data_IF_736919130897
#
_entry.id   IF_736919130897
#
_cell.length_a   1.000
_cell.length_b   1.000
_cell.length_c   1.000
_cell.angle_alpha   90.00
_cell.angle_beta   90.00
_cell.angle_gamma   90.00
#
_symmetry.space_group_name_H-M   'P 1'
#
loop_
_entity.id
_entity.type
_entity.pdbx_description
1 polymer ?
#
# COMPACT_ATOMS: atom_id res chain seq x y z
N UNK A 1 37.76 24.47 -3.51
CA UNK A 1 36.18 24.72 -3.38
C UNK A 1 35.59 23.08 -3.50
N UNK A 2 35.21 21.95 -2.31
CA UNK A 2 34.64 20.40 -2.67
C UNK A 2 34.41 20.34 -1.47
N UNK A 3 34.66 20.69 -0.08
CA UNK A 3 33.90 20.17 0.86
C UNK A 3 32.68 20.54 1.32
N UNK A 4 31.81 21.54 0.63
CA UNK A 4 30.22 21.63 0.98
C UNK A 4 29.60 20.62 0.62
N UNK A 5 30.04 19.68 -0.39
CA UNK A 5 28.83 18.94 -1.40
C UNK A 5 29.22 17.48 -0.57
N UNK A 6 30.07 17.11 0.09
CA UNK A 6 29.75 16.33 0.99
C UNK A 6 29.19 16.07 2.16
N UNK A 7 28.69 17.27 2.99
CA UNK A 7 28.13 17.61 4.10
C UNK A 7 26.51 17.74 3.81
N UNK A 8 26.09 18.25 2.63
CA UNK A 8 24.59 18.35 2.46
C UNK A 8 24.69 16.23 2.07
N UNK A 9 25.11 15.88 1.21
CA UNK A 9 25.25 14.33 1.19
C UNK A 9 25.08 13.48 2.57
N UNK A 10 25.35 13.92 3.28
CA UNK A 10 25.76 12.96 4.20
C UNK A 10 24.27 13.14 5.11
N UNK A 11 24.12 14.79 5.14
CA UNK A 11 22.68 15.09 5.59
C UNK A 11 21.59 14.61 4.95
N UNK A 12 21.55 14.16 3.88
CA UNK A 12 20.47 14.07 3.15
C UNK A 12 20.02 12.21 3.32
N UNK A 13 21.57 11.83 3.59
CA UNK A 13 21.12 10.32 3.99
C UNK A 13 20.53 9.89 5.23
N UNK A 14 21.10 10.94 6.23
CA UNK A 14 20.62 10.53 7.58
C UNK A 14 18.95 11.46 7.26
N UNK A 15 18.65 12.25 7.16
CA UNK A 15 17.64 12.21 7.04
C UNK A 15 16.59 11.26 6.24
N UNK A 16 17.26 10.58 5.39
CA UNK A 16 16.15 9.42 4.60
C UNK A 16 15.80 8.33 5.08
N UNK A 17 17.43 7.72 6.33
CA UNK A 17 17.25 6.90 7.09
C UNK A 17 16.38 7.04 8.36
N UNK A 18 16.79 8.54 8.83
CA UNK A 18 16.11 8.53 9.90
C UNK A 18 13.98 8.60 9.19
N UNK A 19 13.79 9.12 8.32
CA UNK A 19 12.00 8.48 7.85
C UNK A 19 12.33 7.63 7.54
N UNK A 20 12.87 6.47 6.92
CA UNK A 20 12.60 5.64 6.71
C UNK A 20 12.80 4.33 8.26
N UNK A 21 13.45 4.47 8.90
CA UNK A 21 13.36 4.02 10.30
C UNK A 21 12.01 4.71 11.31
N UNK A 22 11.66 5.93 11.39
CA UNK A 22 10.52 6.28 12.42
C UNK A 22 9.19 5.94 11.34
N UNK A 23 8.92 5.85 9.60
CA UNK A 23 8.02 5.20 8.97
C UNK A 23 7.94 3.83 9.45
N UNK A 24 8.63 2.71 9.56
CA UNK A 24 9.08 1.33 9.81
C UNK A 24 8.16 1.16 11.74
N UNK A 25 9.11 1.98 12.37
CA UNK A 25 8.29 2.36 13.50
C UNK A 25 6.84 2.72 14.02
N UNK A 26 6.39 3.30 13.15
CA UNK A 26 5.01 4.13 12.97
C UNK A 26 4.07 3.24 12.72
N UNK A 27 4.52 2.36 11.45
CA UNK A 27 3.47 0.84 11.26
C UNK A 27 3.58 -0.22 11.91
N UNK A 28 4.59 -0.31 12.88
CA UNK A 28 5.18 -1.60 14.03
C UNK A 28 3.44 -2.11 14.46
N UNK A 29 2.55 -1.00 15.62
CA UNK A 29 1.76 -1.69 16.01
C UNK A 29 0.32 -2.44 14.94
N UNK A 30 0.40 -1.80 13.46
CA UNK A 30 -0.57 -2.28 12.72
C UNK A 30 0.01 -3.83 11.96
N UNK A 31 1.18 -3.54 11.86
CA UNK A 31 1.72 -4.67 11.36
C UNK A 31 0.93 -6.33 11.57
N UNK A 32 0.95 -6.19 12.88
CA UNK A 32 0.48 -7.43 13.50
C UNK A 32 -0.64 -7.52 13.96
N UNK A 33 -1.96 -6.78 13.48
CA UNK A 33 -2.90 -6.63 14.33
C UNK A 33 -3.89 -7.49 12.60
N UNK A 34 -5.29 -7.48 13.39
CA UNK A 34 -6.08 -8.27 12.60
C UNK A 34 -6.94 -7.30 11.57
N UNK A 35 -7.71 -8.09 11.09
CA UNK A 35 -8.35 -7.26 10.15
C UNK A 35 -9.64 -6.85 10.53
N UNK A 36 -10.56 -5.76 10.69
CA UNK A 36 -11.28 -4.99 11.50
C UNK A 36 -12.18 -4.43 10.40
N UNK A 37 -13.21 -4.44 10.77
CA UNK A 37 -14.40 -3.30 10.52
C UNK A 37 -14.89 -3.73 8.52
N UNK A 38 -14.37 -3.22 7.75
CA UNK A 38 -14.86 -2.59 6.36
C UNK A 38 -13.49 -3.87 5.34
N UNK A 39 -12.69 -4.27 6.30
CA UNK A 39 -11.69 -5.18 5.63
C UNK A 39 -12.63 -6.86 5.13
N UNK A 40 -13.36 -6.98 6.07
CA UNK A 40 -14.36 -8.25 5.63
C UNK A 40 -15.36 -8.05 4.39
N UNK A 41 -15.01 -6.71 4.20
CA UNK A 41 -16.51 -6.64 2.40
C UNK A 41 -14.98 -6.33 1.47
N UNK A 42 -13.98 -6.19 1.57
CA UNK A 42 -12.69 -6.74 0.83
C UNK A 42 -12.56 -7.77 0.56
N UNK A 43 -12.13 -8.66 1.95
CA UNK A 43 -12.04 -10.48 1.80
C UNK A 43 -13.31 -10.67 0.66
N UNK A 44 -14.85 -10.63 1.34
CA UNK A 44 -15.18 -11.42 0.84
C UNK A 44 -15.60 -10.70 -0.87
N UNK A 45 -15.24 -9.80 -1.16
CA UNK A 45 -15.45 -10.05 -2.62
C UNK A 45 -14.24 -9.93 -3.20
N UNK A 46 -12.82 -10.49 -2.62
CA UNK A 46 -11.51 -10.64 -3.08
C UNK A 46 -12.06 -12.59 -3.72
N UNK A 47 -12.09 -12.77 -2.67
CA UNK A 47 -12.51 -14.76 -2.67
C UNK A 47 -13.08 -14.77 -3.78
N UNK A 48 -14.02 -14.13 -4.17
CA UNK A 48 -15.08 -14.06 -5.84
C UNK A 48 -14.15 -13.79 -6.67
N UNK A 49 -13.35 -12.05 -6.98
CA UNK A 49 -13.04 -11.75 -7.39
C UNK A 49 -11.47 -12.46 -8.11
N UNK A 50 -10.81 -13.03 -7.65
CA UNK A 50 -10.08 -14.03 -7.95
C UNK A 50 -10.87 -15.29 -8.71
N UNK A 51 -11.64 -15.65 -9.19
CA UNK A 51 -12.22 -16.71 -9.87
C UNK A 51 -12.88 -15.86 -10.84
N UNK A 52 -13.00 -14.76 -10.60
CA UNK A 52 -14.34 -14.41 -11.71
C UNK A 52 -13.28 -12.72 -11.93
N UNK A 53 -12.51 -12.61 -12.86
CA UNK A 53 -11.42 -11.43 -13.12
C UNK A 53 -12.76 -10.37 -13.97
N UNK A 54 -13.75 -10.56 -14.57
CA UNK A 54 -14.57 -9.56 -14.77
C UNK A 54 -15.13 -8.69 -13.60
N UNK A 55 -14.84 -8.98 -12.31
CA UNK A 55 -15.78 -8.14 -11.45
C UNK A 55 -14.56 -7.48 -11.48
N UNK A 56 -13.04 -7.26 -11.35
CA UNK A 56 -11.91 -6.74 -11.07
C UNK A 56 -12.14 -5.35 -12.26
N UNK A 57 -12.44 -6.13 -13.34
CA UNK A 57 -12.25 -5.27 -14.76
C UNK A 57 -13.71 -4.08 -14.53
N UNK A 58 -14.30 -4.53 -13.73
CA UNK A 58 -15.42 -3.54 -13.52
C UNK A 58 -15.78 -2.88 -12.73
N UNK A 59 -14.60 -2.99 -11.89
CA UNK A 59 -14.19 -1.79 -10.98
C UNK A 59 -13.73 -0.59 -11.81
N UNK A 60 -13.26 -0.48 -13.24
CA UNK A 60 -12.83 -0.08 -14.42
C UNK A 60 -14.09 1.58 -14.35
N UNK A 61 -15.30 1.01 -14.78
CA UNK A 61 -16.53 1.64 -15.19
C UNK A 61 -17.52 1.30 -14.43
N UNK A 62 -17.65 0.89 -13.86
CA UNK A 62 -19.31 0.42 -12.62
C UNK A 62 -18.67 1.00 -11.11
N UNK A 63 -19.58 0.55 -10.07
CA UNK A 63 -18.98 1.09 -8.98
C UNK A 63 -18.59 -0.05 -8.19
N UNK A 64 -18.12 0.51 -7.42
CA UNK A 64 -16.75 -0.11 -6.56
C UNK A 64 -17.02 -1.22 -5.81
N UNK A 65 -16.40 -2.43 -5.97
CA UNK A 65 -16.58 -3.46 -5.66
C UNK A 65 -18.25 -4.23 -5.49
N UNK A 66 -18.99 -3.51 -6.22
CA UNK A 66 -20.18 -3.92 -7.12
C UNK A 66 -21.28 -3.19 -5.63
N UNK A 67 -20.91 -2.23 -5.14
CA UNK A 67 -21.83 -1.86 -4.16
C UNK A 67 -22.17 -0.65 -4.01
N UNK A 68 -24.03 -0.86 -4.66
CA UNK A 68 -24.49 0.84 -4.84
C UNK A 68 -24.09 1.81 -4.38
N UNK A 69 -23.81 2.04 -3.15
CA UNK A 69 -23.86 2.80 -2.30
C UNK A 69 -22.43 3.71 -3.08
N UNK A 70 -21.06 2.95 -3.55
CA UNK A 70 -19.69 3.18 -3.53
C UNK A 70 -19.91 3.97 -4.81
N UNK A 71 -20.38 4.85 -5.15
CA UNK A 71 -20.12 5.22 -6.38
C UNK A 71 -18.76 6.53 -6.69
N UNK A 72 -17.86 5.98 -6.40
CA UNK A 72 -16.06 6.08 -6.31
C UNK A 72 -15.53 5.36 -7.00
N UNK A 73 -14.50 6.00 -7.96
CA UNK A 73 -13.66 5.25 -8.99
C UNK A 73 -12.06 5.12 -8.06
N UNK A 74 -12.34 4.21 -7.85
CA UNK A 74 -10.79 3.25 -7.12
C UNK A 74 -10.53 2.17 -7.49
N UNK A 75 -10.32 1.87 -9.04
CA UNK A 75 -9.79 0.58 -9.95
C UNK A 75 -8.33 0.14 -9.37
N UNK A 76 -7.46 0.77 -9.06
CA UNK A 76 -5.90 1.01 -8.85
C UNK A 76 -5.98 0.11 -7.43
N UNK A 77 -6.74 0.35 -6.19
CA UNK A 77 -7.20 0.00 -4.86
C UNK A 77 -7.56 -1.30 -4.96
N UNK A 78 -8.38 -1.62 -5.82
CA UNK A 78 -9.03 -3.09 -5.97
C UNK A 78 -7.79 -3.80 -6.77
N UNK A 79 -6.87 -3.52 -7.81
CA UNK A 79 -5.76 -4.70 -8.64
C UNK A 79 -4.84 -4.85 -7.61
N UNK A 80 -4.13 -3.83 -6.70
CA UNK A 80 -3.35 -3.89 -5.92
C UNK A 80 -3.60 -5.14 -4.64
N UNK A 81 -5.09 -4.72 -4.32
CA UNK A 81 -6.21 -5.49 -3.05
C UNK A 81 -5.38 -7.10 -3.76
N UNK A 82 -6.20 -7.06 -4.92
CA UNK A 82 -5.67 -8.87 -5.77
C UNK A 82 -4.96 -9.08 -5.84
N UNK A 83 -4.00 -8.43 -5.97
CA UNK A 83 -2.21 -8.85 -6.26
C UNK A 83 -2.01 -9.23 -4.95
N UNK A 84 -2.22 -8.68 -3.84
CA UNK A 84 -1.93 -9.13 -2.34
C UNK A 84 -2.62 -10.39 -1.99
N UNK A 85 -4.62 -10.30 -2.57
CA UNK A 85 -4.45 -11.60 -1.93
C UNK A 85 -4.15 -13.05 -2.57
N UNK A 86 -3.62 -12.63 -4.16
CA UNK A 86 -3.32 -13.79 -4.81
C UNK A 86 -2.00 -14.36 -4.40
N UNK A 87 -0.74 -13.13 -3.58
CA UNK A 87 0.38 -14.07 -2.82
C UNK A 87 0.18 -14.16 -1.55
N UNK A 88 -0.94 -13.67 -0.88
CA UNK A 88 -0.63 -13.68 0.87
C UNK A 88 -2.43 -14.85 1.22
N UNK A 89 -3.23 -14.44 0.47
CA UNK A 89 -4.35 -15.25 0.84
C UNK A 89 -5.15 -14.23 1.46
N UNK A 90 -5.80 -15.01 2.72
CA UNK A 90 -6.87 -13.93 3.80
C UNK A 90 -5.28 -13.56 5.14
N UNK A 91 -4.22 -13.87 4.55
CA UNK A 91 -3.17 -13.29 5.56
C UNK A 91 -2.96 -11.47 5.70
N UNK A 92 -3.40 -11.03 7.01
CA UNK A 92 -3.14 -9.76 7.19
C UNK A 92 -2.27 -9.12 7.66
N UNK A 93 -0.78 -9.87 7.77
CA UNK A 93 0.33 -9.26 7.71
C UNK A 93 0.97 -9.19 6.12
N UNK A 94 1.02 -10.05 5.55
CA UNK A 94 0.91 -9.83 4.22
C UNK A 94 0.20 -8.59 3.39
N UNK A 95 -0.74 -7.89 3.89
CA UNK A 95 -0.61 -6.87 3.19
C UNK A 95 -0.47 -5.82 4.01
N UNK A 96 -0.22 -5.39 5.06
CA UNK A 96 0.11 -4.80 5.76
C UNK A 96 1.75 -4.00 5.46
N UNK A 97 2.27 -5.32 5.21
CA UNK A 97 3.74 -5.60 4.72
C UNK A 97 3.90 -4.90 3.21
N UNK A 98 3.02 -5.31 2.37
CA UNK A 98 2.82 -4.58 1.04
C UNK A 98 2.51 -3.44 1.38
N UNK A 99 1.70 -2.81 1.84
CA UNK A 99 1.23 -1.27 1.72
C UNK A 99 2.87 -0.90 2.75
N UNK A 100 3.46 -1.55 3.78
CA UNK A 100 4.58 -0.39 4.19
C UNK A 100 5.97 -0.88 3.26
N UNK A 101 5.60 -1.33 2.56
CA UNK A 101 6.59 -1.52 1.34
C UNK A 101 6.49 -0.50 0.59
N UNK A 102 5.30 -0.31 -0.06
CA UNK A 102 4.89 0.77 -1.03
C UNK A 102 5.02 2.20 0.12
N UNK A 103 4.88 2.18 0.99
CA UNK A 103 5.21 3.75 1.44
C UNK A 103 6.54 3.71 1.87
N UNK A 104 7.53 3.18 2.55
CA UNK A 104 8.94 3.04 2.09
C UNK A 104 9.39 3.50 0.26
N UNK A 105 8.80 2.69 -0.37
CA UNK A 105 9.06 3.42 -1.95
C UNK A 105 8.76 4.66 -1.96
N UNK A 106 7.55 4.96 -1.53
CA UNK A 106 7.44 6.51 -1.55
C UNK A 106 7.93 7.55 -0.97
N UNK A 107 8.39 7.16 0.35
CA UNK A 107 9.53 7.80 1.40
C UNK A 107 10.60 8.03 0.90
N UNK A 108 11.61 7.02 0.10
CA UNK A 108 12.80 7.06 -0.67
C UNK A 108 12.59 7.66 -1.77
N UNK A 109 11.61 7.69 -2.45
CA UNK A 109 11.70 8.60 -4.00
C UNK A 109 11.06 9.84 -3.72
N UNK A 110 10.74 10.42 -2.90
CA UNK A 110 10.78 11.94 -2.65
C UNK A 110 12.22 12.65 -2.27
N UNK A 111 13.36 12.12 -1.59
CA UNK A 111 14.41 12.18 -2.06
C UNK A 111 15.31 12.17 -3.33
N UNK A 112 14.28 11.76 -4.35
CA UNK A 112 14.72 11.93 -5.68
C UNK A 112 14.06 13.00 -6.41
N UNK A 113 12.96 13.49 -5.63
CA UNK A 113 12.09 14.88 -6.90
C UNK A 113 12.50 15.99 -6.17
N UNK A 114 13.19 17.11 -7.42
CA UNK A 114 13.97 17.95 -7.47
C UNK A 114 13.15 19.17 -7.39
#
# INVERSE_FOLDING_TARGET
>A
MTASGGKTREATGFFLVSACLLTILAYTPVLFDFFTGDDFVHLIWLKDAIHNPELIARNFWSNWLEVPTTRFYRPLISVFMVSDYLIWGANGLGFHITNLVFHLISTISIFFIA
#
